data_IF_479874521469
#
_entry.id   IF_479874521469
#
_cell.length_a   1.000
_cell.length_b   1.000
_cell.length_c   1.000
_cell.angle_alpha   90.00
_cell.angle_beta   90.00
_cell.angle_gamma   90.00
#
_symmetry.space_group_name_H-M   'P 1'
#
loop_
_entity.id
_entity.type
_entity.pdbx_description
1 polymer ?
#
# COMPACT_ATOMS: atom_id res chain seq x y z
N UNK A 1 -0.13 -10.87 25.50
CA UNK A 1 -1.42 -11.19 25.62
C UNK A 1 -2.20 -9.76 25.69
N UNK A 2 -2.93 -9.94 24.72
CA UNK A 2 -4.34 -9.24 24.53
C UNK A 2 -5.00 -8.76 25.73
N UNK A 3 -5.00 -7.65 26.53
CA UNK A 3 -5.47 -7.31 27.27
C UNK A 3 -7.11 -6.66 26.87
N UNK A 4 -8.80 -7.97 26.84
CA UNK A 4 -9.70 -7.37 26.38
C UNK A 4 -10.42 -6.75 27.85
N UNK A 5 -9.72 -6.75 29.00
CA UNK A 5 -11.17 -6.25 30.29
C UNK A 5 -11.39 -4.78 29.81
N UNK A 6 -11.15 -3.84 28.97
CA UNK A 6 -10.93 -2.49 28.88
C UNK A 6 -11.94 -2.63 27.17
N UNK A 7 -11.87 -3.50 26.75
CA UNK A 7 -12.28 -2.99 25.74
C UNK A 7 -14.60 -3.61 25.13
N UNK A 8 -14.45 -2.35 24.77
CA UNK A 8 -16.21 -2.21 24.39
C UNK A 8 -17.12 -2.82 23.38
N UNK A 9 -17.43 -3.89 23.42
CA UNK A 9 -18.30 -4.34 22.40
C UNK A 9 -19.61 -4.13 22.45
N UNK A 10 -20.43 -4.07 21.07
CA UNK A 10 -21.13 -3.93 20.95
C UNK A 10 -22.84 -4.40 21.77
N UNK A 11 -23.93 -4.77 21.69
CA UNK A 11 -25.01 -5.42 22.31
C UNK A 11 -25.15 -6.73 21.55
N UNK A 12 -24.02 -6.73 20.41
CA UNK A 12 -24.31 -8.47 20.43
C UNK A 12 -22.73 -9.02 20.97
N UNK A 13 -22.03 -8.40 21.35
CA UNK A 13 -21.05 -9.05 21.94
C UNK A 13 -19.54 -8.58 20.48
N UNK A 14 -19.87 -7.88 19.50
CA UNK A 14 -18.80 -7.60 18.73
C UNK A 14 -18.18 -6.38 18.67
N UNK A 15 -16.99 -6.40 18.14
CA UNK A 15 -15.96 -4.70 18.50
C UNK A 15 -15.91 -5.20 16.60
N UNK A 16 -16.21 -3.78 16.06
CA UNK A 16 -15.35 -3.76 14.87
C UNK A 16 -13.74 -3.56 14.42
N UNK A 17 -13.20 -4.27 13.38
CA UNK A 17 -12.05 -4.68 13.17
C UNK A 17 -11.45 -4.41 12.39
N UNK A 18 -10.64 -2.88 12.04
CA UNK A 18 -10.19 -2.01 11.04
C UNK A 18 -8.77 -3.11 10.83
N UNK A 19 -8.54 -3.99 9.46
CA UNK A 19 -7.61 -4.55 8.94
C UNK A 19 -6.71 -3.68 8.49
N UNK A 20 -5.22 -3.31 8.67
CA UNK A 20 -4.33 -2.28 8.10
C UNK A 20 -3.67 -3.51 6.70
N UNK A 21 -2.62 -2.95 5.90
CA UNK A 21 -1.16 -4.01 5.54
C UNK A 21 -0.20 -3.35 6.22
N UNK A 22 0.43 -3.82 7.01
CA UNK A 22 1.46 -3.76 8.09
C UNK A 22 2.73 -3.09 7.49
N UNK A 23 3.30 -2.87 5.44
CA UNK A 23 3.82 -2.73 5.40
C UNK A 23 3.82 -1.19 4.29
N UNK A 24 2.93 -0.72 4.27
CA UNK A 24 2.44 0.49 3.43
C UNK A 24 1.06 1.27 4.37
N UNK A 25 0.13 0.56 5.63
CA UNK A 25 -0.74 1.55 5.78
C UNK A 25 -2.04 1.49 5.26
N UNK A 26 -1.80 0.43 4.04
CA UNK A 26 -3.31 0.47 3.02
C UNK A 26 -4.52 -0.09 4.24
N UNK A 27 -5.57 0.58 4.00
CA UNK A 27 -6.67 -0.29 4.50
C UNK A 27 -6.89 -1.32 3.80
N UNK A 28 -7.06 -3.02 4.26
CA UNK A 28 -7.62 -3.75 3.96
C UNK A 28 -8.68 -4.71 3.83
N UNK A 29 -9.55 -4.13 4.97
CA UNK A 29 -10.68 -4.84 5.13
C UNK A 29 -11.27 -3.84 6.50
N UNK A 30 -12.19 -4.15 6.93
CA UNK A 30 -13.28 -3.98 8.04
C UNK A 30 -13.86 -5.35 8.51
N UNK A 31 -14.13 -5.75 9.31
CA UNK A 31 -14.46 -6.89 9.72
C UNK A 31 -14.92 -7.10 11.33
N UNK A 32 -15.73 -7.67 11.93
CA UNK A 32 -16.09 -7.80 13.25
C UNK A 32 -15.30 -9.00 14.34
N UNK A 33 -15.12 -9.15 15.22
CA UNK A 33 -14.28 -9.70 16.19
C UNK A 33 -15.39 -9.84 17.20
N UNK A 34 -15.17 -10.99 18.09
CA UNK A 34 -15.69 -11.23 19.22
C UNK A 34 -14.51 -11.61 20.65
N UNK A 35 -14.99 -12.26 21.53
CA UNK A 35 -13.76 -12.59 22.45
C UNK A 35 -13.34 -13.52 22.10
N UNK A 36 -13.88 -14.68 21.35
CA UNK A 36 -13.18 -16.01 21.43
C UNK A 36 -12.42 -15.67 20.18
N UNK A 37 -12.36 -14.75 18.74
CA UNK A 37 -12.14 -14.79 17.81
C UNK A 37 -10.34 -13.80 18.04
N UNK A 38 -10.71 -12.88 19.04
CA UNK A 38 -9.39 -12.23 19.64
C UNK A 38 -8.14 -13.46 19.92
N UNK A 39 -9.19 -13.85 21.08
CA UNK A 39 -8.25 -15.47 21.57
C UNK A 39 -7.60 -15.80 20.77
N UNK A 40 -8.47 -16.77 19.42
CA UNK A 40 -7.71 -17.08 18.56
C UNK A 40 -7.12 -16.74 17.33
N UNK A 41 -7.08 -15.32 17.23
CA UNK A 41 -6.07 -14.29 16.81
C UNK A 41 -4.38 -14.13 17.62
N UNK A 42 -4.98 -13.80 18.74
CA UNK A 42 -3.27 -14.04 19.87
C UNK A 42 -3.01 -15.52 19.56
N UNK A 43 -3.05 -16.45 19.60
CA UNK A 43 -3.00 -17.72 19.77
C UNK A 43 -2.38 -17.99 18.45
N UNK A 44 -2.69 -18.19 17.33
CA UNK A 44 -2.80 -18.54 15.76
C UNK A 44 -1.58 -17.63 15.33
N UNK A 45 -1.78 -16.17 15.59
CA UNK A 45 -1.05 -15.66 14.97
C UNK A 45 -2.27 -14.78 13.27
N UNK A 46 -3.03 -15.50 13.61
CA UNK A 46 -3.76 -14.88 12.03
C UNK A 46 -5.42 -14.85 12.51
N UNK A 47 -5.45 -13.71 11.23
CA UNK A 47 -6.50 -12.85 11.38
C UNK A 47 -7.98 -13.69 11.35
N UNK A 48 -8.35 -13.68 12.82
CA UNK A 48 -9.83 -14.35 13.43
C UNK A 48 -10.92 -13.42 13.40
N UNK A 49 -11.78 -13.31 12.46
CA UNK A 49 -13.44 -12.54 12.37
C UNK A 49 -14.69 -13.55 13.00
N UNK A 50 -15.19 -12.59 13.32
CA UNK A 50 -16.60 -13.32 13.42
C UNK A 50 -17.65 -13.19 12.53
N UNK A 51 -18.28 -13.84 11.85
CA UNK A 51 -19.30 -13.98 10.31
C UNK A 51 -20.45 -13.32 11.35
N UNK A 52 -20.87 -12.19 10.90
CA UNK A 52 -22.36 -11.95 11.39
C UNK A 52 -23.55 -12.52 10.72
N UNK A 53 -23.53 -13.03 9.57
CA UNK A 53 -24.49 -13.74 8.68
C UNK A 53 -24.39 -15.20 9.24
N UNK A 54 -23.14 -16.08 9.32
CA UNK A 54 -22.94 -17.44 9.26
C UNK A 54 -23.09 -17.67 10.87
N UNK A 55 -22.94 -16.70 12.03
CA UNK A 55 -23.03 -16.45 13.26
C UNK A 55 -21.56 -17.90 13.78
N UNK A 56 -20.65 -17.86 12.90
CA UNK A 56 -19.39 -18.49 13.13
C UNK A 56 -18.21 -17.96 13.30
N UNK A 57 -16.81 -18.61 14.19
CA UNK A 57 -15.64 -18.23 13.27
C UNK A 57 -15.39 -18.06 12.35
N UNK A 58 -14.56 -17.38 11.93
CA UNK A 58 -13.87 -18.01 10.38
C UNK A 58 -12.48 -17.17 10.20
N UNK A 59 -11.43 -17.79 10.17
CA UNK A 59 -9.76 -17.59 9.87
C UNK A 59 -9.68 -16.90 8.47
N UNK A 60 -9.52 -15.50 8.04
CA UNK A 60 -8.88 -14.82 6.82
C UNK A 60 -8.26 -15.96 6.16
N UNK A 61 -8.30 -16.75 5.25
CA UNK A 61 -7.84 -16.94 4.17
C UNK A 61 -8.01 -18.78 4.12
N UNK A 62 -8.46 -19.25 5.11
CA UNK A 62 -9.24 -20.64 5.19
C UNK A 62 -9.70 -21.60 4.07
N UNK A 63 -10.43 -20.70 3.41
CA UNK A 63 -11.02 -20.99 2.00
C UNK A 63 -9.73 -20.87 0.74
N UNK A 64 -9.13 -19.35 0.49
CA UNK A 64 -8.55 -19.00 -0.46
C UNK A 64 -6.94 -19.10 -0.22
N UNK A 65 -6.60 -19.59 0.75
CA UNK A 65 -4.87 -19.18 0.94
C UNK A 65 -4.52 -18.09 1.54
N UNK A 66 -4.79 -17.11 1.47
CA UNK A 66 -4.96 -15.67 1.37
C UNK A 66 -5.31 -14.92 2.90
N UNK A 67 -3.87 -15.96 3.72
CA UNK A 67 -3.98 -15.42 5.15
C UNK A 67 -3.68 -14.04 5.30
N UNK A 68 -3.93 -13.33 6.79
CA UNK A 68 -3.14 -12.23 7.29
C UNK A 68 -2.59 -12.67 8.14
N UNK A 69 -1.51 -12.14 8.59
CA UNK A 69 -0.43 -12.57 9.71
C UNK A 69 -0.01 -11.35 10.57
N UNK A 70 -1.14 -11.46 11.48
CA UNK A 70 -1.41 -10.32 12.63
C UNK A 70 0.17 -9.75 13.31
N UNK A 71 0.49 -8.85 13.05
CA UNK A 71 1.90 -8.30 13.24
C UNK A 71 1.25 -7.52 14.96
N UNK A 72 0.55 -6.79 15.30
CA UNK A 72 -0.51 -6.29 16.08
C UNK A 72 -1.72 -5.91 15.79
N UNK A 73 -2.62 -5.89 17.51
CA UNK A 73 -3.60 -5.46 17.47
C UNK A 73 -3.66 -3.96 18.86
N UNK A 74 -4.23 -2.80 18.14
CA UNK A 74 -4.20 -1.64 19.04
C UNK A 74 -5.78 -1.52 19.21
N UNK A 75 -6.01 -1.20 20.36
CA UNK A 75 -7.61 -0.47 20.74
C UNK A 75 -7.78 1.17 19.95
N UNK A 76 -8.82 1.58 19.81
CA UNK A 76 -8.63 3.27 19.80
C UNK A 76 -8.60 3.77 21.16
N UNK A 77 -9.13 4.53 21.10
CA UNK A 77 -9.08 5.77 22.38
C UNK A 77 -9.76 5.37 23.61
N UNK A 78 -11.13 5.27 23.00
CA UNK A 78 -12.24 4.66 23.70
C UNK A 78 -12.65 3.12 23.74
N UNK A 79 -11.64 2.48 23.45
CA UNK A 79 -11.30 1.07 22.92
C UNK A 79 -12.91 0.19 22.53
N UNK A 80 -13.32 1.08 21.64
CA UNK A 80 -14.79 0.01 20.58
C UNK A 80 -14.55 0.09 19.47
N UNK A 81 -13.26 -0.08 19.30
CA UNK A 81 -12.43 -0.11 17.52
C UNK A 81 -11.17 -1.10 18.15
N UNK A 82 -10.95 -1.97 16.83
CA UNK A 82 -9.52 -2.45 16.81
C UNK A 82 -8.92 -2.07 15.68
N UNK A 83 -7.54 -1.43 15.71
CA UNK A 83 -6.79 -1.74 14.44
C UNK A 83 -6.05 -3.14 14.67
N UNK A 84 -6.44 -4.01 13.75
CA UNK A 84 -5.27 -4.92 13.08
C UNK A 84 -4.43 -4.86 12.40
N UNK A 85 -3.14 -4.49 12.22
CA UNK A 85 -1.88 -4.94 11.22
C UNK A 85 -1.45 -5.94 11.06
N UNK A 86 -1.65 -6.62 10.17
CA UNK A 86 -0.87 -7.83 9.31
C UNK A 86 -0.28 -7.75 8.24
N UNK A 87 -0.08 -8.76 7.41
CA UNK A 87 0.94 -9.16 6.86
C UNK A 87 0.00 -9.96 5.75
N UNK A 88 -0.34 -10.00 4.90
CA UNK A 88 -1.45 -10.05 3.62
C UNK A 88 -0.61 -11.48 3.08
N UNK A 89 -0.71 -12.70 2.71
CA UNK A 89 -0.06 -13.57 1.71
C UNK A 89 -0.75 -13.64 0.14
N UNK A 90 -2.04 -12.79 0.03
CA UNK A 90 -2.42 -12.49 -1.40
C UNK A 90 -3.69 -11.27 -1.08
N UNK A 91 -4.53 -11.13 -2.05
CA UNK A 91 -5.81 -9.97 -2.28
C UNK A 91 -6.19 -10.28 -0.91
N UNK A 92 -6.98 -9.25 -0.01
CA UNK A 92 -7.94 -9.70 0.75
C UNK A 92 -9.06 -9.40 0.40
N UNK A 93 -9.84 -9.00 -0.70
CA UNK A 93 -11.03 -8.92 -0.96
C UNK A 93 -11.08 -10.45 -1.71
N UNK A 94 -12.12 -11.05 -1.49
CA UNK A 94 -12.70 -11.97 -2.24
C UNK A 94 -13.09 -11.54 -4.01
N UNK A 95 -12.85 -10.53 -4.34
CA UNK A 95 -13.10 -10.12 -5.92
C UNK A 95 -11.99 -10.81 -6.51
N UNK A 96 -10.97 -10.44 -5.91
CA UNK A 96 -9.07 -10.40 -6.00
C UNK A 96 -8.63 -9.41 -5.99
N UNK A 97 -9.37 -8.46 -5.73
CA UNK A 97 -9.00 -7.12 -5.49
C UNK A 97 -7.90 -7.15 -4.05
N UNK A 98 -6.93 -6.33 -3.74
CA UNK A 98 -6.73 -6.23 -2.76
C UNK A 98 -6.62 -5.54 -1.74
N UNK A 99 -7.27 -4.96 -1.70
CA UNK A 99 -8.10 -4.22 -0.51
C UNK A 99 -10.22 -4.21 -1.10
N UNK A 100 -10.67 -4.34 0.06
CA UNK A 100 -12.41 -4.42 -0.08
C UNK A 100 -12.62 -2.71 -0.36
N UNK A 101 -11.60 -1.64 -0.42
CA UNK A 101 -12.07 -0.55 -0.36
C UNK A 101 -11.90 0.00 -1.57
N UNK A 102 -12.54 -0.32 -2.99
CA UNK A 102 -12.08 -0.14 -4.02
C UNK A 102 -13.12 1.04 -4.76
N UNK A 103 -14.30 1.28 -4.12
CA UNK A 103 -15.43 2.11 -4.67
C UNK A 103 -15.91 3.10 -3.86
N UNK A 104 -15.02 4.59 -4.90
CA UNK A 104 -14.81 5.84 -4.66
C UNK A 104 -16.31 6.53 -4.51
N UNK A 105 -16.94 7.16 -3.55
CA UNK A 105 -18.41 7.02 -3.16
C UNK A 105 -18.54 9.18 -3.48
N UNK A 106 -17.57 9.27 -2.95
CA UNK A 106 -17.24 10.96 -2.78
C UNK A 106 -16.13 11.75 -2.44
N UNK A 107 -15.81 12.80 -3.38
CA UNK A 107 -14.18 13.20 -3.63
C UNK A 107 -14.86 14.64 -3.26
N UNK A 108 -13.98 15.50 -2.44
CA UNK A 108 -14.15 17.09 -2.08
C UNK A 108 -13.49 17.65 -3.36
N UNK A 109 -13.88 18.43 -3.95
CA UNK A 109 -13.59 19.06 -5.53
C UNK A 109 -12.64 19.75 -4.65
N UNK A 110 -12.14 19.76 -3.65
CA UNK A 110 -10.47 19.82 -3.13
C UNK A 110 -9.55 18.93 -4.04
N UNK A 111 -9.35 19.15 -5.24
CA UNK A 111 -8.99 17.94 -6.41
C UNK A 111 -7.28 18.40 -6.36
N UNK A 112 -6.68 18.50 -5.15
CA UNK A 112 -5.48 19.09 -5.09
C UNK A 112 -4.45 18.45 -4.20
N UNK A 113 -5.49 17.41 -3.55
CA UNK A 113 -4.23 16.60 -1.87
C UNK A 113 -3.50 16.01 -3.05
N UNK A 114 -2.24 16.45 -3.34
CA UNK A 114 -1.59 15.73 -4.14
C UNK A 114 -0.62 14.37 -3.77
N UNK A 115 -0.91 12.88 -4.29
CA UNK A 115 -0.70 12.16 -4.23
C UNK A 115 0.24 11.25 -4.83
N UNK A 116 1.49 10.28 -5.02
CA UNK A 116 2.34 9.86 -5.99
C UNK A 116 1.41 8.72 -6.48
N UNK A 117 0.33 8.04 -5.72
CA UNK A 117 -1.06 7.31 -6.32
C UNK A 117 -1.74 8.05 -7.70
N UNK A 118 -2.20 9.17 -7.26
CA UNK A 118 -2.82 9.96 -8.00
C UNK A 118 -1.74 10.82 -9.28
N UNK A 119 -0.88 11.18 -9.07
CA UNK A 119 0.14 11.20 -10.49
C UNK A 119 0.61 10.00 -11.07
N UNK A 120 0.54 8.66 -10.43
CA UNK A 120 1.13 7.72 -11.37
C UNK A 120 -0.56 7.30 -11.91
N UNK A 121 -1.88 7.41 -11.35
CA UNK A 121 -2.89 6.99 -12.31
C UNK A 121 -3.12 8.33 -13.75
N UNK A 122 -2.44 9.49 -13.60
CA UNK A 122 -2.51 10.63 -14.22
C UNK A 122 -1.63 10.25 -15.48
N UNK A 123 -0.36 9.56 -14.87
CA UNK A 123 0.63 8.95 -16.16
C UNK A 123 -0.18 7.76 -16.46
N UNK A 124 -0.65 7.11 -15.87
CA UNK A 124 -0.80 5.58 -16.72
C UNK A 124 -2.32 6.46 -17.69
N UNK A 125 -3.19 6.94 -17.55
CA UNK A 125 -4.47 7.82 -18.07
C UNK A 125 -3.51 8.54 -19.58
N UNK A 126 -2.17 9.10 -18.97
CA UNK A 126 -1.60 10.00 -20.38
C UNK A 126 -1.64 8.96 -21.62
N UNK A 127 -0.96 7.61 -20.59
CA UNK A 127 -0.64 6.50 -21.64
C UNK A 127 -1.62 5.94 -22.24
N UNK A 128 -2.57 5.68 -21.96
CA UNK A 128 -3.91 4.77 -22.88
C UNK A 128 -4.80 5.88 -23.94
N UNK A 129 -4.67 7.16 -22.68
CA UNK A 129 -5.53 8.15 -23.70
C UNK A 129 -4.94 9.82 -23.86
N UNK A 130 -4.07 9.41 -24.89
CA UNK A 130 -3.21 10.19 -25.21
C UNK A 130 -3.90 12.04 -25.58
N UNK A 131 -3.37 13.15 -25.04
CA UNK A 131 -3.63 14.31 -24.55
C UNK A 131 -2.64 15.06 -25.47
N UNK A 132 -2.93 15.86 -26.86
CA UNK A 132 -2.09 16.80 -27.40
C UNK A 132 -1.35 17.23 -26.65
N UNK A 133 -0.32 18.09 -26.43
CA UNK A 133 0.49 19.18 -25.96
C UNK A 133 1.09 18.19 -24.56
N UNK A 134 0.50 17.34 -24.69
CA UNK A 134 1.03 16.47 -22.78
C UNK A 134 2.47 16.04 -23.07
N UNK A 135 3.31 16.42 -21.91
CA UNK A 135 4.88 15.98 -21.92
C UNK A 135 5.13 14.72 -22.05
N UNK A 136 3.80 14.09 -20.60
CA UNK A 136 3.69 12.45 -20.48
C UNK A 136 3.42 11.66 -21.84
N UNK A 137 2.27 12.67 -22.78
CA UNK A 137 2.27 11.61 -23.67
C UNK A 137 3.19 11.71 -25.00
N UNK A 138 4.00 12.65 -24.88
CA UNK A 138 5.37 12.49 -25.67
C UNK A 138 6.43 11.62 -25.62
N UNK A 139 6.28 11.76 -23.99
CA UNK A 139 7.23 10.57 -23.76
C UNK A 139 6.89 8.79 -24.08
N UNK A 140 5.80 8.59 -23.87
CA UNK A 140 5.57 7.17 -24.42
C UNK A 140 5.06 7.69 -25.71
N UNK A 141 4.87 8.24 -26.72
CA UNK A 141 4.87 8.35 -27.72
C UNK A 141 6.59 8.22 -28.34
N UNK A 142 7.35 8.44 -27.69
CA UNK A 142 8.66 8.52 -28.36
C UNK A 142 9.55 7.13 -27.68
N UNK A 143 8.89 6.69 -26.62
CA UNK A 143 9.19 5.10 -26.15
C UNK A 143 9.97 4.93 -25.38
N UNK A 144 10.51 3.60 -24.63
CA UNK A 144 11.04 3.31 -24.21
C UNK A 144 12.65 3.86 -23.95
N UNK A 145 13.10 3.94 -25.01
CA UNK A 145 14.63 4.97 -24.76
C UNK A 145 14.49 6.14 -24.51
N UNK A 146 13.26 6.97 -25.22
CA UNK A 146 13.53 8.19 -24.87
C UNK A 146 13.21 8.08 -22.96
N UNK A 147 12.43 7.59 -22.26
CA UNK A 147 12.15 7.83 -20.93
C UNK A 147 13.15 6.84 -19.99
N UNK A 148 14.06 5.94 -20.59
CA UNK A 148 15.38 5.57 -20.15
C UNK A 148 16.39 6.84 -20.10
N UNK A 149 16.35 7.51 -20.96
CA UNK A 149 17.32 8.46 -21.31
C UNK A 149 17.47 9.79 -20.39
N UNK A 150 15.84 9.94 -19.78
CA UNK A 150 15.26 11.01 -19.09
C UNK A 150 15.52 10.74 -17.61
N UNK A 151 15.48 9.04 -17.22
CA UNK A 151 15.87 8.67 -15.63
C UNK A 151 17.49 9.01 -15.77
N UNK A 152 18.58 8.93 -17.12
CA UNK A 152 19.23 8.88 -16.68
C UNK A 152 20.09 10.19 -16.98
N UNK A 153 19.40 11.09 -17.29
CA UNK A 153 19.87 12.88 -17.28
C UNK A 153 19.56 13.22 -16.14
N UNK A 154 18.43 12.75 -15.50
CA UNK A 154 17.84 13.43 -14.49
C UNK A 154 18.79 13.07 -13.32
N UNK A 155 18.92 11.17 -12.86
CA UNK A 155 20.27 11.00 -11.76
C UNK A 155 21.51 11.39 -11.70
N UNK A 156 22.35 12.04 -13.05
CA UNK A 156 23.22 12.73 -12.61
C UNK A 156 23.25 13.73 -12.62
N UNK A 157 21.54 14.72 -12.63
CA UNK A 157 21.84 15.76 -12.12
C UNK A 157 21.77 16.05 -10.81
N UNK A 158 20.76 14.98 -9.96
CA UNK A 158 21.12 14.65 -8.54
C UNK A 158 22.14 14.80 -7.90
N UNK A 159 23.08 14.23 -8.61
CA UNK A 159 24.37 13.60 -8.15
C UNK A 159 25.19 14.74 -8.44
N UNK A 160 24.90 16.19 -9.05
CA UNK A 160 25.62 17.40 -9.23
C UNK A 160 25.05 18.43 -8.64
N UNK A 161 23.28 18.20 -8.30
CA UNK A 161 23.33 19.16 -7.50
C UNK A 161 23.30 18.90 -5.96
N UNK A 162 23.51 17.79 -5.56
CA UNK A 162 23.55 17.43 -4.41
C UNK A 162 25.59 17.67 -4.20
N UNK A 163 26.04 17.66 -4.89
CA UNK A 163 27.79 17.71 -4.99
C UNK A 163 27.96 19.64 -4.55
N UNK A 164 26.79 20.66 -4.95
CA UNK A 164 26.95 21.58 -4.90
C UNK A 164 26.21 21.60 -3.29
N UNK A 165 26.12 20.97 -2.57
CA UNK A 165 25.13 21.23 -1.76
C UNK A 165 23.95 22.17 -2.04
N UNK A 166 23.46 22.52 -3.22
CA UNK A 166 21.96 23.11 -3.50
C UNK A 166 21.01 22.47 -3.07
N UNK A 167 20.24 22.92 -1.91
CA UNK A 167 19.14 21.63 -1.04
C UNK A 167 17.90 22.30 -2.12
N UNK A 168 17.57 22.89 -3.06
CA UNK A 168 16.62 23.76 -2.95
C UNK A 168 17.05 22.82 -5.00
N UNK A 169 17.83 23.06 -5.73
CA UNK A 169 18.15 22.48 -6.90
C UNK A 169 17.94 20.85 -6.23
N UNK A 170 18.80 20.25 -5.31
CA UNK A 170 18.80 19.01 -5.10
C UNK A 170 17.29 18.15 -4.91
N UNK A 171 16.37 18.64 -4.41
CA UNK A 171 14.81 18.66 -3.94
C UNK A 171 14.17 18.55 -5.74
N UNK A 172 14.76 19.83 -6.66
CA UNK A 172 13.80 19.62 -7.76
C UNK A 172 14.28 18.71 -8.48
N UNK A 173 15.94 18.36 -8.71
CA UNK A 173 16.20 16.58 -9.87
C UNK A 173 15.77 15.61 -8.82
N UNK A 174 15.36 15.37 -7.83
CA UNK A 174 15.15 14.32 -6.95
C UNK A 174 13.64 14.26 -7.37
N UNK A 175 13.00 15.06 -7.62
CA UNK A 175 11.74 15.30 -7.93
C UNK A 175 11.41 15.17 -9.36
N UNK A 176 11.77 15.23 -10.42
CA UNK A 176 12.04 15.44 -11.35
C UNK A 176 12.63 13.78 -12.12
N UNK A 177 13.38 13.17 -11.36
CA UNK A 177 13.97 11.94 -11.37
C UNK A 177 12.78 10.95 -10.76
N UNK A 178 12.12 11.20 -9.73
CA UNK A 178 10.82 10.92 -9.08
C UNK A 178 10.08 10.69 -10.13
N UNK A 179 9.57 11.61 -11.15
CA UNK A 179 8.55 11.81 -11.88
C UNK A 179 8.86 10.47 -13.27
N UNK A 180 10.42 10.88 -13.02
CA UNK A 180 10.46 9.85 -14.44
C UNK A 180 10.80 8.57 -14.38
N UNK A 181 10.72 7.95 -13.08
CA UNK A 181 10.73 6.55 -13.10
C UNK A 181 9.51 5.98 -12.65
N UNK A 182 8.49 7.20 -12.02
CA UNK A 182 6.82 6.65 -12.14
C UNK A 182 6.89 6.68 -14.04
N UNK A 183 6.52 7.11 -14.63
CA UNK A 183 6.73 7.31 -16.17
C UNK A 183 7.45 5.91 -16.26
N UNK A 184 8.38 5.51 -16.24
CA UNK A 184 9.67 4.13 -16.38
C UNK A 184 8.37 2.79 -16.06
N UNK A 185 8.04 3.08 -14.54
CA UNK A 185 6.91 1.93 -13.81
C UNK A 185 5.63 2.01 -14.53
N UNK A 186 5.12 3.17 -14.95
CA UNK A 186 3.74 3.02 -15.85
C UNK A 186 4.43 2.31 -17.40
N UNK A 187 5.15 2.57 -18.04
CA UNK A 187 5.98 1.91 -18.81
C UNK A 187 6.05 0.35 -18.68
N UNK A 188 6.45 -0.22 -18.09
CA UNK A 188 6.70 -1.25 -17.78
C UNK A 188 5.58 -2.23 -16.79
N UNK A 189 4.35 -1.54 -16.33
CA UNK A 189 3.28 -2.25 -15.43
C UNK A 189 3.47 -2.08 -14.26
N UNK A 190 4.49 -1.51 -13.65
CA UNK A 190 4.92 -1.47 -12.25
C UNK A 190 4.30 -0.57 -11.52
N UNK A 191 3.41 -0.83 -10.21
CA UNK A 191 2.69 -0.35 -9.49
C UNK A 191 4.00 0.45 -8.23
N UNK A 192 3.17 1.02 -7.34
CA UNK A 192 3.39 1.89 -6.63
C UNK A 192 3.85 0.49 -5.62
N UNK A 193 2.82 0.05 -4.81
CA UNK A 193 2.56 -0.92 -3.98
C UNK A 193 3.73 -1.74 -4.08
N UNK A 194 4.13 -2.76 -5.57
CA UNK A 194 5.38 -3.23 -6.03
C UNK A 194 6.36 -2.92 -5.17
N UNK A 195 6.69 -1.37 -5.61
CA UNK A 195 8.43 -0.33 -4.80
C UNK A 195 8.27 -0.48 -2.91
N UNK A 196 6.85 -0.34 -2.75
CA UNK A 196 6.69 -0.61 -1.04
C UNK A 196 6.99 -1.57 -0.64
N UNK A 197 6.15 -2.80 -1.95
CA UNK A 197 6.38 -4.48 -1.09
C UNK A 197 8.24 -4.48 -1.02
N UNK A 198 9.18 -4.07 -2.10
CA UNK A 198 10.44 -4.08 -2.03
C UNK A 198 11.42 -3.44 -1.50
N UNK A 199 10.60 -2.29 -0.62
CA UNK A 199 11.39 -1.57 0.07
C UNK A 199 10.97 -2.50 1.25
N UNK A 200 9.73 -2.66 2.09
CA UNK A 200 9.61 -3.30 2.87
C UNK A 200 10.06 -4.27 3.18
N UNK A 201 10.46 -5.34 2.05
CA UNK A 201 10.93 -6.52 2.28
C UNK A 201 12.56 -5.96 2.86
N UNK A 202 13.25 -5.11 2.60
CA UNK A 202 15.05 -4.66 2.93
C UNK A 202 14.92 -4.26 4.33
N UNK A 203 13.96 -4.09 4.62
CA UNK A 203 13.95 -3.27 5.79
C UNK A 203 14.32 -4.10 6.82
N UNK A 204 14.55 -5.50 6.85
CA UNK A 204 14.47 -6.20 7.34
C UNK A 204 15.86 -7.16 7.83
N UNK A 205 16.90 -6.27 6.98
CA UNK A 205 18.21 -7.25 6.62
C UNK A 205 19.08 -5.68 7.25
N UNK A 206 19.55 -5.85 8.15
CA UNK A 206 20.81 -5.15 8.69
C UNK A 206 21.94 -5.82 8.05
N UNK A 207 22.13 -6.81 7.47
CA UNK A 207 23.60 -6.96 6.87
C UNK A 207 23.56 -6.71 5.05
N UNK A 208 24.35 -5.75 4.63
CA UNK A 208 24.30 -5.90 3.55
C UNK A 208 24.72 -6.89 2.64
N UNK A 209 23.84 -7.69 2.15
CA UNK A 209 23.78 -9.02 1.02
C UNK A 209 23.79 -8.10 -0.09
N UNK A 210 24.58 -8.45 -1.03
CA UNK A 210 24.78 -8.14 -2.23
C UNK A 210 23.73 -8.25 -3.00
N UNK A 211 22.98 -7.19 -3.84
CA UNK A 211 22.09 -7.69 -4.61
C UNK A 211 22.33 -8.51 -5.70
N UNK A 212 21.70 -9.77 -5.59
CA UNK A 212 21.62 -10.46 -6.96
C UNK A 212 20.58 -10.11 -7.59
N UNK A 213 20.78 -10.23 -8.83
CA UNK A 213 19.72 -9.99 -10.05
C UNK A 213 18.64 -11.27 -9.49
N UNK A 214 17.25 -10.41 -9.55
CA UNK A 214 16.13 -11.46 -9.52
C UNK A 214 16.04 -12.30 -11.10
N UNK A 215 16.42 -13.20 -11.11
CA UNK A 215 16.23 -14.17 -12.59
C UNK A 215 14.76 -14.53 -12.63
#
# INVERSE_FOLDING_TARGET
MIDTSKLKFNENGLIPAIVIDSRNGKVLMMAYMNKESIERTEQTGLACFWSRSRKELWTKGETSGNFLHVVSVTSDCDCDTLLVSALPDGPACHTGSYSCFTNELWRSGQDNVFSLESLMQLIKGRKEEKKDGSYTSYLFEKGLDKILKKVGEESTEVIIAAKACDKKETVYEIADLTYHVLVLMAEAGIGIDDIYSELASRHVIDKKIKQEKMT
#
